data_IF_227923235858
#
_entry.id   IF_227923235858
#
_cell.length_a   1.000
_cell.length_b   1.000
_cell.length_c   1.000
_cell.angle_alpha   90.00
_cell.angle_beta   90.00
_cell.angle_gamma   90.00
#
_symmetry.space_group_name_H-M   'P 1'
#
loop_
_entity.id
_entity.type
_entity.pdbx_description
1 polymer ?
#
# COMPACT_ATOMS: atom_id res chain seq x y z
N UNK A 1 20.60 62.15 39.89
CA UNK A 1 18.90 61.34 39.59
C UNK A 1 19.72 59.77 38.23
N UNK A 2 19.44 59.21 39.35
CA UNK A 2 20.00 57.75 39.28
C UNK A 2 18.84 56.67 37.98
N UNK A 3 18.99 56.42 36.71
CA UNK A 3 18.28 55.77 36.04
C UNK A 3 18.59 54.28 36.05
N UNK A 4 17.84 53.55 36.61
CA UNK A 4 17.84 51.88 36.68
C UNK A 4 17.10 51.42 35.36
N UNK A 5 18.03 50.68 34.96
CA UNK A 5 17.75 49.66 33.27
C UNK A 5 17.78 48.44 33.99
N UNK A 6 16.31 48.34 34.27
CA UNK A 6 15.87 46.84 34.77
C UNK A 6 15.90 45.96 33.13
N UNK A 7 16.91 45.04 32.91
CA UNK A 7 16.51 44.18 31.74
C UNK A 7 15.68 42.75 32.31
N UNK A 8 14.78 42.72 31.59
CA UNK A 8 13.81 41.53 31.49
C UNK A 8 14.36 40.83 30.71
N UNK A 9 14.82 39.13 31.01
CA UNK A 9 15.21 38.68 30.66
C UNK A 9 14.22 37.83 30.07
N UNK A 10 13.56 37.56 28.78
CA UNK A 10 12.55 36.81 28.27
C UNK A 10 13.21 35.49 27.97
N UNK A 11 12.69 34.55 28.78
CA UNK A 11 13.00 33.41 28.52
C UNK A 11 12.18 32.18 27.72
N UNK A 12 12.72 32.28 26.63
CA UNK A 12 11.78 32.11 25.56
C UNK A 12 12.27 30.24 26.17
N UNK A 13 10.80 29.50 26.39
CA UNK A 13 10.83 28.19 26.82
C UNK A 13 10.46 27.46 25.32
N UNK A 14 11.58 27.27 24.55
CA UNK A 14 11.42 26.15 23.55
C UNK A 14 10.31 24.80 23.99
N UNK A 15 9.19 24.85 23.93
CA UNK A 15 9.01 23.39 23.95
C UNK A 15 8.95 22.74 23.04
N UNK A 16 9.49 21.65 22.54
CA UNK A 16 9.42 21.17 22.30
C UNK A 16 8.54 20.20 21.79
N UNK A 17 7.73 20.06 21.25
CA UNK A 17 6.47 19.71 20.76
C UNK A 17 7.26 18.13 20.44
N UNK A 18 6.89 17.36 21.44
CA UNK A 18 7.59 16.17 21.23
C UNK A 18 6.18 15.62 20.10
N UNK A 19 7.12 15.12 19.11
CA UNK A 19 5.87 14.35 18.06
C UNK A 19 5.03 12.78 19.03
N UNK A 20 3.85 12.90 18.37
CA UNK A 20 3.26 11.90 19.11
C UNK A 20 3.35 10.62 18.50
N UNK A 21 3.05 9.64 18.78
CA UNK A 21 3.04 8.60 18.50
C UNK A 21 2.03 8.11 17.60
N UNK A 22 2.47 7.66 16.46
CA UNK A 22 1.77 6.87 15.28
C UNK A 22 1.18 5.82 15.85
N UNK A 23 0.02 5.55 15.36
CA UNK A 23 -0.90 3.97 15.74
C UNK A 23 -0.84 3.35 14.28
N UNK A 24 -0.34 2.11 14.76
CA UNK A 24 0.10 1.36 13.00
C UNK A 24 -0.97 -0.17 13.54
N UNK A 25 -1.83 -0.04 12.40
CA UNK A 25 -2.38 -1.30 12.44
C UNK A 25 -1.68 -2.22 11.30
N UNK A 26 -1.31 -3.80 11.41
CA UNK A 26 -0.33 -4.63 10.64
C UNK A 26 -1.80 -5.75 10.22
N UNK A 27 -2.06 -5.61 8.70
CA UNK A 27 -2.13 -6.94 8.02
C UNK A 27 -1.32 -8.02 8.26
N UNK A 28 -2.36 -9.21 8.23
CA UNK A 28 -1.07 -10.39 8.33
C UNK A 28 -1.54 -11.52 7.28
N UNK A 29 -0.88 -12.44 6.99
CA UNK A 29 -1.11 -13.53 5.82
C UNK A 29 -2.14 -14.48 6.49
N UNK A 30 -2.16 -14.98 7.79
CA UNK A 30 -2.45 -15.70 8.42
C UNK A 30 -2.15 -17.17 8.88
N UNK A 31 -0.91 -17.06 8.19
CA UNK A 31 0.29 -17.81 8.86
C UNK A 31 0.82 -17.56 10.02
N UNK A 32 0.74 -18.35 11.38
CA UNK A 32 1.27 -18.53 12.22
C UNK A 32 0.71 -16.84 13.04
N UNK A 33 -0.52 -16.64 13.11
CA UNK A 33 -0.95 -15.47 13.22
C UNK A 33 -2.43 -15.31 13.54
N UNK A 34 -3.25 -14.71 14.49
CA UNK A 34 -4.28 -14.76 15.24
C UNK A 34 -5.27 -13.81 14.16
N UNK A 35 -4.60 -12.89 13.55
CA UNK A 35 -5.28 -11.99 13.02
C UNK A 35 -5.12 -10.51 12.62
N UNK A 36 -5.58 -9.27 13.31
CA UNK A 36 -4.84 -7.97 12.85
C UNK A 36 -3.92 -7.16 14.24
N UNK A 37 -3.28 -7.12 13.95
CA UNK A 37 -2.72 -6.32 15.21
C UNK A 37 -2.27 -4.70 14.92
N UNK A 38 -1.70 -4.67 16.24
CA UNK A 38 -1.49 -3.19 16.52
C UNK A 38 -0.17 -2.49 17.26
N UNK A 39 0.44 -1.36 17.18
CA UNK A 39 1.32 -1.21 18.12
C UNK A 39 1.13 0.63 17.39
N UNK A 40 2.30 1.37 18.63
CA UNK A 40 2.73 2.39 18.36
C UNK A 40 3.83 2.67 18.15
N UNK A 41 5.01 3.77 16.97
CA UNK A 41 5.73 4.21 16.58
C UNK A 41 6.27 5.40 16.88
N UNK A 42 7.62 5.39 17.25
CA UNK A 42 8.24 6.78 17.99
C UNK A 42 9.06 7.38 16.62
N UNK A 43 8.19 8.26 16.29
CA UNK A 43 8.75 9.10 15.06
C UNK A 43 10.51 9.87 15.47
N UNK A 44 10.68 9.88 16.52
CA UNK A 44 11.50 10.77 17.06
C UNK A 44 13.02 9.87 17.25
N UNK A 45 12.32 8.85 17.82
CA UNK A 45 13.48 7.43 18.13
C UNK A 45 13.46 6.33 17.24
N UNK A 46 12.41 6.02 16.55
CA UNK A 46 12.44 4.80 15.85
C UNK A 46 11.69 3.73 16.56
N UNK A 47 11.49 3.66 18.16
CA UNK A 47 11.33 2.99 18.90
C UNK A 47 9.70 2.51 18.64
N UNK A 48 9.42 1.15 18.76
CA UNK A 48 8.01 0.74 18.61
C UNK A 48 7.86 -0.15 20.21
N UNK A 49 5.75 0.50 20.33
CA UNK A 49 5.74 -0.23 21.68
C UNK A 49 5.38 -1.82 20.90
N UNK A 50 5.47 -3.00 21.91
CA UNK A 50 5.23 -4.26 21.48
C UNK A 50 3.94 -4.55 21.02
N UNK A 51 4.00 -5.46 19.68
CA UNK A 51 2.66 -5.50 19.21
C UNK A 51 1.47 -6.63 20.14
N UNK A 52 0.19 -5.86 19.79
CA UNK A 52 -0.84 -6.73 20.43
C UNK A 52 -2.00 -6.83 19.22
N UNK A 53 -2.64 -8.34 19.52
CA UNK A 53 -3.78 -8.29 18.81
C UNK A 53 -4.32 -7.13 19.53
N UNK A 54 -5.01 -7.13 17.62
CA UNK A 54 -6.43 -6.33 17.69
C UNK A 54 -7.78 -6.24 17.39
N UNK A 55 -7.57 -7.37 16.93
CA UNK A 55 -8.93 -8.14 16.21
C UNK A 55 -8.88 -9.63 15.64
N UNK A 56 -9.15 -10.82 16.32
CA UNK A 56 -9.27 -12.04 15.59
C UNK A 56 -9.73 -12.29 14.61
N UNK A 57 -9.58 -12.30 13.40
CA UNK A 57 -9.61 -12.49 11.89
C UNK A 57 -8.54 -13.99 10.97
N UNK A 58 -9.02 -14.79 10.23
CA UNK A 58 -8.21 -15.01 9.69
C UNK A 58 -7.76 -14.38 8.29
N UNK A 59 -6.41 -14.62 7.90
CA UNK A 59 -5.67 -13.80 6.68
C UNK A 59 -6.03 -12.32 6.56
N UNK A 60 -6.17 -11.62 7.29
CA UNK A 60 -6.81 -10.02 7.05
C UNK A 60 -5.23 -9.84 6.28
N UNK A 61 -4.87 -9.98 5.14
CA UNK A 61 -3.96 -9.60 4.52
C UNK A 61 -4.01 -7.95 3.82
N UNK A 62 -5.34 -7.72 3.98
CA UNK A 62 -4.97 -5.94 3.44
C UNK A 62 -6.00 -5.05 4.54
N UNK A 63 -5.53 -3.87 4.27
CA UNK A 63 -6.32 -3.12 5.46
C UNK A 63 -6.74 -1.46 4.53
N UNK A 64 -7.76 -1.17 4.96
CA UNK A 64 -8.00 0.66 4.10
C UNK A 64 -8.91 1.00 5.16
N UNK A 65 -8.84 2.21 5.20
CA UNK A 65 -9.20 3.28 5.92
C UNK A 65 -10.88 3.64 5.32
N UNK A 66 -11.58 3.93 6.23
CA UNK A 66 -12.33 5.08 5.76
C UNK A 66 -12.57 6.09 5.26
N UNK A 67 -12.69 7.31 4.60
CA UNK A 67 -12.32 8.74 4.34
C UNK A 67 -12.60 9.49 6.15
N UNK A 68 -13.67 9.00 6.67
CA UNK A 68 -13.99 9.84 8.06
C UNK A 68 -12.87 9.40 9.38
N UNK A 69 -12.01 8.56 8.85
CA UNK A 69 -10.90 8.28 9.66
C UNK A 69 -11.43 7.73 11.25
N UNK A 70 -12.41 7.03 10.96
CA UNK A 70 -13.36 6.47 11.90
C UNK A 70 -13.12 4.93 11.99
N UNK A 71 -13.43 4.46 10.39
CA UNK A 71 -13.80 3.06 10.53
C UNK A 71 -12.33 2.24 9.70
N UNK A 72 -12.09 1.07 10.38
CA UNK A 72 -11.03 0.31 9.30
C UNK A 72 -11.75 -0.88 8.54
N UNK A 73 -11.00 -0.83 7.37
CA UNK A 73 -11.84 -2.00 6.71
C UNK A 73 -10.55 -3.19 6.39
N UNK A 74 -11.02 -4.21 6.13
CA UNK A 74 -10.17 -5.46 6.24
C UNK A 74 -10.64 -6.43 5.49
N UNK A 75 -9.76 -7.40 4.40
CA UNK A 75 -9.91 -8.50 4.32
C UNK A 75 -9.78 -9.33 5.20
N UNK A 76 -10.55 -10.80 5.00
CA UNK A 76 -10.48 -11.84 6.26
C UNK A 76 -11.00 -12.87 5.70
N UNK A 77 -11.20 -14.17 6.21
CA UNK A 77 -11.79 -15.46 6.21
C UNK A 77 -12.05 -15.45 7.69
N UNK A 78 -13.48 -16.72 7.24
CA UNK A 78 -14.24 -17.17 8.72
C UNK A 78 -15.04 -18.00 8.27
N UNK A 79 -14.99 -19.25 9.14
CA UNK A 79 -16.10 -20.15 8.52
C UNK A 79 -16.18 -20.80 7.61
N UNK A 80 -15.61 -20.89 6.99
CA UNK A 80 -15.72 -21.13 5.63
C UNK A 80 -15.61 -19.99 4.73
N UNK A 81 -16.25 -18.91 4.98
CA UNK A 81 -16.44 -18.27 3.48
C UNK A 81 -15.03 -16.87 3.83
N UNK A 82 -14.78 -16.35 3.17
CA UNK A 82 -13.90 -14.94 2.64
C UNK A 82 -14.68 -13.78 2.03
N UNK A 83 -14.11 -12.32 2.69
CA UNK A 83 -15.04 -11.15 2.41
C UNK A 83 -13.78 -10.26 2.96
N UNK A 84 -14.89 -8.94 2.95
CA UNK A 84 -14.87 -7.90 3.95
C UNK A 84 -15.16 -7.44 5.35
N UNK A 85 -14.61 -7.45 6.37
CA UNK A 85 -15.11 -6.63 8.10
C UNK A 85 -14.31 -5.46 8.10
N UNK A 86 -15.86 -4.79 8.54
CA UNK A 86 -15.40 -3.20 9.11
C UNK A 86 -15.20 -3.23 10.70
N UNK A 87 -14.43 -1.88 11.35
CA UNK A 87 -14.42 -1.99 12.83
C UNK A 87 -13.90 -0.97 13.00
N UNK A 88 -15.04 -0.50 14.22
CA UNK A 88 -14.44 0.82 14.93
C UNK A 88 -13.47 0.70 15.74
N UNK A 89 -12.21 1.43 15.40
CA UNK A 89 -11.41 1.96 16.49
C UNK A 89 -11.70 2.25 17.89
N UNK A 90 -11.04 1.25 18.56
CA UNK A 90 -11.32 1.79 19.85
C UNK A 90 -9.86 2.53 20.50
N UNK A 91 -10.09 2.51 21.64
CA UNK A 91 -8.96 3.04 22.45
C UNK A 91 -7.93 2.24 22.74
N UNK A 92 -6.52 2.24 22.31
CA UNK A 92 -5.63 1.45 22.64
C UNK A 92 -5.59 0.61 21.74
N UNK A 93 -5.73 1.22 20.73
CA UNK A 93 -5.81 0.39 19.43
C UNK A 93 -6.46 -0.99 19.45
N UNK A 94 -7.30 -1.42 19.69
CA UNK A 94 -8.41 -2.32 19.90
C UNK A 94 -9.23 -2.09 18.82
N UNK A 95 -10.04 -3.11 18.25
CA UNK A 95 -11.03 -3.32 16.75
C UNK A 95 -12.17 -3.96 17.69
N UNK A 96 -12.73 -3.20 17.10
CA UNK A 96 -13.87 -3.55 17.50
C UNK A 96 -15.55 -4.00 16.33
N UNK A 97 -15.09 -5.22 15.87
CA UNK A 97 -16.30 -5.41 14.64
C UNK A 97 -17.74 -5.24 14.75
N UNK A 98 -18.03 -4.23 13.33
CA UNK A 98 -19.58 -4.25 13.70
C UNK A 98 -20.23 -4.98 12.12
N UNK A 99 -19.27 -5.06 11.26
CA UNK A 99 -19.91 -5.39 9.95
C UNK A 99 -18.95 -6.59 9.31
N UNK A 100 -19.48 -7.72 8.40
CA UNK A 100 -18.77 -8.30 7.90
C UNK A 100 -19.84 -8.82 6.54
N UNK A 101 -19.08 -9.18 5.55
CA UNK A 101 -19.50 -9.26 4.47
C UNK A 101 -19.02 -9.98 3.75
N UNK A 102 -19.59 -11.27 2.93
CA UNK A 102 -18.84 -12.55 2.41
C UNK A 102 -18.56 -12.03 0.66
N UNK A 103 -18.03 -12.33 -0.04
CA UNK A 103 -17.71 -12.11 -1.56
C UNK A 103 -17.87 -13.15 -2.32
N UNK A 104 -18.49 -13.62 -2.77
CA UNK A 104 -18.96 -15.24 -3.72
C UNK A 104 -17.62 -15.61 -4.22
N UNK A 105 -16.52 -14.64 -4.90
CA UNK A 105 -15.33 -14.62 -5.47
C UNK A 105 -14.30 -14.90 -4.43
N UNK A 106 -14.54 -15.08 -3.07
CA UNK A 106 -13.48 -15.35 -2.26
C UNK A 106 -12.98 -14.63 -1.40
N UNK A 107 -11.50 -14.44 -0.90
CA UNK A 107 -10.68 -13.57 -0.32
C UNK A 107 -9.86 -12.38 -1.44
N UNK A 108 -9.84 -11.15 -1.41
CA UNK A 108 -9.60 -10.15 -2.10
C UNK A 108 -7.33 -10.14 -1.79
N UNK A 109 -7.29 -9.37 -2.77
CA UNK A 109 -5.60 -9.90 -2.60
C UNK A 109 -5.47 -8.06 -2.06
N UNK A 110 -6.27 -6.91 -2.55
CA UNK A 110 -6.12 -5.73 -1.56
C UNK A 110 -7.53 -4.73 -1.59
N UNK A 111 -7.78 -3.82 -1.13
CA UNK A 111 -8.91 -3.23 -0.88
C UNK A 111 -8.52 -2.00 -0.64
N UNK A 112 -9.58 -1.18 -1.20
CA UNK A 112 -9.80 0.56 -0.91
C UNK A 112 -11.10 0.72 -1.38
N UNK A 113 -11.06 1.96 -0.10
CA UNK A 113 -12.60 2.97 -0.15
C UNK A 113 -12.35 3.54 -1.18
N UNK A 114 -13.61 3.99 -1.87
CA UNK A 114 -14.04 5.29 -2.31
C UNK A 114 -13.64 6.51 -1.73
N UNK A 115 -12.91 7.68 -2.06
CA UNK A 115 -12.77 9.02 -1.28
C UNK A 115 -14.30 9.26 -0.62
N UNK A 116 -15.46 9.28 -1.63
CA UNK A 116 -16.61 9.57 -1.14
C UNK A 116 -17.09 8.92 -0.26
N UNK A 117 -16.44 7.47 0.58
CA UNK A 117 -16.93 6.75 1.52
C UNK A 117 -18.42 6.11 1.20
N UNK A 118 -18.80 5.82 0.05
CA UNK A 118 -20.30 5.13 -0.26
C UNK A 118 -20.03 3.72 -0.97
N UNK A 119 -18.78 3.78 -0.95
CA UNK A 119 -18.21 2.10 -1.46
C UNK A 119 -16.72 1.68 -1.33
N UNK A 120 -16.37 0.51 -0.89
CA UNK A 120 -15.05 -0.09 -1.32
C UNK A 120 -15.02 -0.84 -2.54
N UNK A 121 -13.48 -1.35 -2.73
CA UNK A 121 -13.66 -2.37 -3.69
C UNK A 121 -12.28 -3.13 -3.45
N UNK A 122 -12.19 -4.34 -3.52
CA UNK A 122 -11.69 -5.25 -4.11
C UNK A 122 -10.92 -6.06 -5.02
N UNK A 123 -9.71 -6.09 -4.81
CA UNK A 123 -8.81 -6.98 -5.84
C UNK A 123 -9.00 -8.24 -5.76
N UNK A 124 -9.93 -9.39 -6.57
CA UNK A 124 -9.85 -10.72 -5.97
C UNK A 124 -8.88 -11.46 -6.94
N UNK A 125 -7.80 -11.44 -6.57
CA UNK A 125 -6.32 -12.33 -7.23
C UNK A 125 -7.07 -13.96 -7.85
N UNK A 126 -7.16 -14.29 -6.86
CA UNK A 126 -7.76 -16.36 -6.82
C UNK A 126 -8.84 -16.18 -7.94
N UNK A 127 -9.93 -15.28 -7.91
CA UNK A 127 -11.00 -15.37 -8.55
C UNK A 127 -10.84 -14.64 -10.19
N UNK A 128 -10.04 -13.59 -10.47
CA UNK A 128 -10.00 -13.07 -11.36
C UNK A 128 -11.04 -11.49 -11.52
N UNK A 129 -11.83 -11.20 -10.48
CA UNK A 129 -12.56 -10.44 -10.33
C UNK A 129 -11.92 -9.13 -9.58
N UNK A 130 -13.43 -8.37 -9.43
CA UNK A 130 -13.28 -7.02 -8.76
C UNK A 130 -14.63 -7.14 -8.37
N UNK A 131 -14.85 -6.80 -6.68
CA UNK A 131 -15.59 -6.50 -5.98
C UNK A 131 -16.19 -5.42 -5.69
N UNK A 132 -17.40 -4.98 -5.69
CA UNK A 132 -17.67 -3.64 -5.04
C UNK A 132 -18.49 -3.84 -3.83
N UNK A 133 -18.23 -3.30 -3.25
CA UNK A 133 -19.31 -3.64 -1.91
C UNK A 133 -19.69 -1.88 -1.43
N UNK A 134 -20.99 -1.46 -1.93
CA UNK A 134 -21.40 -0.45 -1.30
C UNK A 134 -21.44 -0.28 0.37
N UNK A 135 -21.59 0.84 0.65
CA UNK A 135 -21.46 1.09 2.41
C UNK A 135 -22.45 1.72 2.48
N UNK A 136 -22.87 1.78 3.78
CA UNK A 136 -24.66 2.44 3.91
C UNK A 136 -24.14 3.80 5.11
N UNK A 137 -24.92 4.48 5.05
CA UNK A 137 -23.94 6.07 5.76
C UNK A 137 -23.51 5.80 6.83
N UNK A 138 -23.81 5.12 7.86
CA UNK A 138 -22.98 4.62 9.01
C UNK A 138 -21.61 3.15 8.90
N UNK A 139 -21.10 3.17 7.15
CA UNK A 139 -20.26 2.24 6.90
C UNK A 139 -20.55 0.93 7.15
N UNK A 140 -21.48 0.58 7.17
CA UNK A 140 -22.28 -1.05 7.23
C UNK A 140 -22.05 -1.77 5.77
N UNK A 141 -21.67 -2.67 5.82
CA UNK A 141 -20.87 -3.51 4.65
C UNK A 141 -22.43 -4.15 3.50
N UNK A 142 -22.45 -3.88 2.61
CA UNK A 142 -23.87 -4.31 1.94
C UNK A 142 -23.22 -5.05 1.01
N UNK A 143 -24.34 -5.79 0.47
CA UNK A 143 -24.27 -7.15 -0.35
C UNK A 143 -23.29 -6.48 -1.69
N UNK A 144 -22.10 -7.42 -2.28
CA UNK A 144 -21.09 -6.92 -3.70
C UNK A 144 -22.24 -7.28 -4.64
N UNK A 145 -21.41 -6.70 -5.57
CA UNK A 145 -21.33 -6.82 -7.02
C UNK A 145 -19.89 -7.21 -7.87
N UNK A 146 -19.64 -8.37 -8.48
CA UNK A 146 -18.52 -8.75 -8.78
C UNK A 146 -18.63 -8.57 -10.27
N UNK A 147 -17.21 -8.26 -10.50
CA UNK A 147 -17.28 -8.00 -12.13
C UNK A 147 -15.85 -8.65 -12.37
N UNK A 148 -15.92 -9.66 -13.86
CA UNK A 148 -14.81 -10.82 -13.61
C UNK A 148 -13.81 -10.26 -15.03
N UNK A 149 -12.86 -10.16 -14.98
CA UNK A 149 -11.67 -9.67 -16.40
C UNK A 149 -11.71 -11.03 -17.10
N UNK A 150 -11.12 -11.38 -18.03
CA UNK A 150 -11.47 -12.09 -19.06
C UNK A 150 -10.30 -12.49 -19.61
N UNK A 151 -9.65 -13.09 -20.08
CA UNK A 151 -7.93 -13.38 -20.86
C UNK A 151 -7.28 -13.96 -20.18
N UNK A 152 -5.90 -13.46 -20.85
CA UNK A 152 -4.75 -13.87 -20.25
C UNK A 152 -3.75 -13.34 -21.24
N UNK A 153 -2.73 -12.46 -20.62
CA UNK A 153 -1.88 -12.16 -21.64
C UNK A 153 -0.73 -13.59 -21.81
N UNK A 154 -0.33 -14.93 -21.34
CA UNK A 154 0.18 -16.01 -21.39
C UNK A 154 1.86 -16.04 -21.54
N UNK A 155 2.03 -15.02 -21.19
CA UNK A 155 3.25 -14.57 -21.13
C UNK A 155 4.38 -15.23 -20.60
N UNK A 156 4.01 -15.11 -19.21
CA UNK A 156 4.96 -16.16 -18.12
C UNK A 156 3.77 -17.79 -17.50
N UNK A 157 4.26 -18.56 -18.18
CA UNK A 157 4.13 -19.46 -18.12
C UNK A 157 3.36 -20.30 -16.39
N UNK A 158 2.19 -20.32 -15.87
CA UNK A 158 1.71 -20.61 -14.99
C UNK A 158 0.95 -19.66 -14.05
N UNK A 159 1.77 -18.04 -14.29
CA UNK A 159 0.95 -17.18 -13.69
C UNK A 159 0.31 -15.84 -14.83
N UNK A 160 0.14 -16.41 -15.70
CA UNK A 160 -0.62 -15.54 -16.76
C UNK A 160 -1.53 -15.91 -17.48
N UNK A 161 -1.84 -17.10 -17.43
CA UNK A 161 -3.06 -18.00 -17.66
C UNK A 161 -4.46 -17.37 -17.97
N UNK A 162 -4.68 -16.59 -17.00
CA UNK A 162 -5.64 -16.13 -16.48
C UNK A 162 -6.00 -14.88 -15.72
N UNK A 163 -6.78 -13.98 -15.93
CA UNK A 163 -6.74 -12.34 -14.86
C UNK A 163 -6.48 -12.67 -13.72
N UNK A 164 -5.27 -12.14 -12.62
CA UNK A 164 -5.02 -11.73 -11.31
C UNK A 164 -5.37 -10.38 -11.14
N UNK A 165 -6.49 -9.54 -10.95
CA UNK A 165 -6.19 -8.81 -10.18
C UNK A 165 -5.73 -8.42 -8.81
N UNK A 166 -5.02 -7.87 -8.49
CA UNK A 166 -3.97 -7.44 -7.73
C UNK A 166 -4.05 -5.81 -6.70
N UNK A 167 -4.57 -4.99 -7.06
CA UNK A 167 -4.74 -3.91 -6.39
C UNK A 167 -5.63 -3.22 -6.75
N UNK A 168 -6.57 -2.65 -6.24
CA UNK A 168 -7.59 -1.42 -6.21
C UNK A 168 -6.95 0.05 -5.93
N UNK A 169 -7.67 0.78 -6.52
CA UNK A 169 -7.25 2.05 -6.13
C UNK A 169 -8.11 3.06 -7.34
N UNK A 170 -8.43 4.51 -6.84
CA UNK A 170 -9.12 5.61 -7.48
C UNK A 170 -8.09 6.60 -8.73
N UNK A 171 -8.09 6.94 -9.51
CA UNK A 171 -7.84 8.37 -9.53
C UNK A 171 -7.73 9.66 -8.51
N UNK A 172 -6.89 10.41 -8.55
CA UNK A 172 -7.24 11.56 -7.10
C UNK A 172 -8.70 12.42 -7.16
N UNK A 173 -8.94 12.27 -8.57
CA UNK A 173 -10.28 13.17 -8.79
C UNK A 173 -11.65 12.19 -8.26
N UNK A 174 -11.45 10.90 -7.80
CA UNK A 174 -12.48 9.73 -7.52
C UNK A 174 -13.61 9.44 -9.14
N UNK A 175 -12.94 9.70 -9.83
CA UNK A 175 -13.67 9.58 -11.11
C UNK A 175 -13.62 8.33 -11.53
N UNK A 176 -12.20 7.34 -11.67
CA UNK A 176 -11.51 6.55 -12.49
C UNK A 176 -11.26 5.55 -11.26
N UNK A 177 -11.53 4.30 -11.50
CA UNK A 177 -10.99 3.10 -10.23
C UNK A 177 -9.53 2.31 -11.51
N UNK A 178 -8.60 2.24 -10.93
CA UNK A 178 -7.26 1.66 -11.62
C UNK A 178 -7.06 0.45 -10.84
N UNK A 179 -7.15 -1.02 -11.83
CA UNK A 179 -6.80 -2.06 -11.47
C UNK A 179 -5.73 -3.34 -11.97
N UNK A 180 -4.63 -2.98 -11.79
CA UNK A 180 -3.51 -3.47 -12.39
C UNK A 180 -3.77 -4.89 -12.13
N UNK A 181 -3.74 -5.66 -13.08
CA UNK A 181 -4.20 -6.74 -13.27
C UNK A 181 -2.70 -7.70 -13.70
N UNK A 182 -2.10 -8.57 -13.13
CA UNK A 182 -1.12 -9.39 -13.16
C UNK A 182 -1.37 -10.33 -14.16
N UNK A 183 -2.45 -11.47 -14.41
CA UNK A 183 -2.57 -11.94 -15.66
C UNK A 183 -2.61 -11.72 -16.91
N UNK A 184 -3.21 -10.01 -17.20
CA UNK A 184 -3.50 -9.21 -18.37
C UNK A 184 -2.44 -8.59 -18.85
N UNK A 185 -1.33 -8.40 -17.82
CA UNK A 185 -0.27 -7.11 -18.17
C UNK A 185 -0.98 -5.65 -18.53
N UNK A 186 -1.56 -5.46 -17.90
CA UNK A 186 -2.93 -4.61 -17.89
C UNK A 186 -3.26 -3.92 -17.03
N UNK A 187 -3.05 -2.38 -16.65
CA UNK A 187 -4.40 -1.54 -15.51
C UNK A 187 -5.25 -1.75 -16.17
N UNK A 188 -6.93 -2.33 -15.88
CA UNK A 188 -7.87 -2.54 -15.98
C UNK A 188 -8.85 -1.13 -15.60
N UNK A 189 -9.10 0.31 -16.49
CA UNK A 189 -9.46 1.03 -15.68
C UNK A 189 -10.98 1.25 -16.13
N UNK A 190 -11.73 1.64 -15.27
CA UNK A 190 -13.15 1.83 -14.87
C UNK A 190 -13.63 2.88 -14.98
N UNK A 191 -14.69 3.63 -14.91
CA UNK A 191 -15.68 4.82 -14.77
C UNK A 191 -16.38 4.46 -13.12
N UNK A 192 -16.12 5.60 -12.61
CA UNK A 192 -16.85 5.44 -11.12
C UNK A 192 -18.51 6.71 -11.27
N UNK A 193 -19.52 5.49 -10.81
CA UNK A 193 -20.50 6.56 -10.50
C UNK A 193 -20.89 6.23 -8.58
N UNK A 194 -20.39 7.46 -8.04
CA UNK A 194 -20.05 7.57 -6.77
C UNK A 194 -21.62 7.44 -6.05
N UNK A 195 -22.67 8.28 -6.80
CA UNK A 195 -24.00 8.19 -6.65
C UNK A 195 -24.77 6.97 -6.38
N UNK A 196 -24.26 5.95 -7.23
CA UNK A 196 -24.94 4.55 -7.40
C UNK A 196 -23.58 3.72 -7.63
N UNK A 197 -22.91 3.60 -6.56
CA UNK A 197 -21.62 2.65 -6.15
C UNK A 197 -21.66 1.60 -7.39
N UNK A 198 -21.20 1.52 -8.47
CA UNK A 198 -20.59 0.98 -9.42
C UNK A 198 -19.93 1.05 -10.35
N UNK A 199 -19.19 0.46 -11.27
CA UNK A 199 -17.70 0.54 -12.23
C UNK A 199 -18.40 0.19 -13.40
N UNK A 200 -18.38 1.10 -14.31
CA UNK A 200 -18.59 0.56 -15.57
C UNK A 200 -17.23 0.62 -16.79
N UNK A 201 -16.60 -0.26 -17.50
CA UNK A 201 -15.60 -0.85 -18.10
C UNK A 201 -15.35 1.10 -19.10
N UNK A 202 -14.06 1.33 -19.37
CA UNK A 202 -13.78 2.45 -19.79
C UNK A 202 -12.58 2.19 -20.45
N UNK A 203 -11.55 1.41 -20.44
CA UNK A 203 -10.50 0.99 -21.00
C UNK A 203 -9.45 0.58 -20.28
N UNK A 204 -8.03 0.32 -21.05
CA UNK A 204 -6.56 -0.52 -20.42
C UNK A 204 -5.85 0.14 -20.90
N UNK A 205 -4.56 0.29 -19.61
CA UNK A 205 -3.03 0.68 -19.95
C UNK A 205 -2.63 -1.01 -20.29
N UNK A 206 -1.61 -0.81 -21.51
CA UNK A 206 -0.86 -1.76 -21.37
C UNK A 206 0.43 -1.92 -20.96
N UNK A 207 1.04 -2.64 -20.03
CA UNK A 207 2.03 -3.21 -19.43
C UNK A 207 3.16 -3.84 -20.27
N UNK A 208 4.61 -3.59 -19.31
CA UNK A 208 5.41 -4.46 -20.58
C UNK A 208 4.92 -6.19 -20.32
N UNK A 209 5.35 -7.05 -21.68
CA UNK A 209 5.04 -8.33 -22.17
C UNK A 209 5.39 -9.16 -20.70
N UNK A 210 5.13 -9.81 -19.98
CA UNK A 210 5.23 -10.81 -18.74
C UNK A 210 5.70 -9.88 -17.57
N UNK A 211 5.79 -8.67 -17.20
CA UNK A 211 5.41 -7.57 -16.05
C UNK A 211 5.05 -7.82 -15.07
N UNK A 212 3.51 -8.12 -15.21
CA UNK A 212 2.72 -8.83 -14.42
C UNK A 212 2.60 -7.73 -13.31
N UNK A 213 1.42 -6.85 -13.84
CA UNK A 213 1.28 -5.63 -12.89
C UNK A 213 0.67 -6.11 -11.43
N UNK A 214 0.98 -4.87 -10.60
CA UNK A 214 0.96 -5.42 -9.19
C UNK A 214 0.35 -4.41 -8.13
N UNK A 215 0.56 -3.20 -8.02
CA UNK A 215 0.51 -2.24 -7.08
C UNK A 215 0.49 -0.95 -7.89
N UNK A 216 0.34 -0.17 -7.42
CA UNK A 216 0.35 1.68 -8.73
C UNK A 216 0.65 2.54 -7.44
N UNK A 217 1.02 3.63 -7.70
CA UNK A 217 0.65 4.91 -7.22
C UNK A 217 0.88 6.42 -8.36
N UNK A 218 -0.09 7.30 -7.98
CA UNK A 218 -0.30 8.53 -8.98
C UNK A 218 1.44 9.09 -8.30
N UNK A 219 1.81 9.95 -9.36
CA UNK A 219 3.10 10.90 -8.76
C UNK A 219 2.56 12.02 -8.23
N UNK A 220 2.70 12.54 -7.52
CA UNK A 220 2.56 13.78 -6.33
C UNK A 220 1.56 14.79 -7.21
N UNK A 221 2.14 15.25 -8.58
CA UNK A 221 1.61 16.28 -9.21
C UNK A 221 -0.09 15.32 -10.31
N UNK A 222 0.09 14.47 -10.24
CA UNK A 222 -1.17 13.41 -10.88
C UNK A 222 -0.65 13.39 -12.37
N UNK A 223 -0.06 13.37 -13.31
CA UNK A 223 0.53 13.44 -14.22
C UNK A 223 1.18 11.92 -14.60
N UNK A 224 1.85 11.54 -13.63
CA UNK A 224 2.39 10.35 -14.25
C UNK A 224 1.38 8.91 -13.13
N UNK A 225 1.71 7.81 -13.55
CA UNK A 225 1.14 6.85 -12.93
C UNK A 225 2.85 5.84 -12.65
N UNK A 226 2.88 5.23 -11.44
CA UNK A 226 4.24 4.36 -11.71
C UNK A 226 3.40 3.12 -10.82
N UNK A 227 3.57 2.24 -12.01
CA UNK A 227 2.85 0.64 -11.66
C UNK A 227 4.38 -0.23 -11.39
N UNK A 228 3.87 -1.30 -10.67
CA UNK A 228 5.03 -2.12 -9.81
C UNK A 228 4.93 -3.13 -10.91
N UNK A 229 5.62 -3.77 -11.86
CA UNK A 229 5.04 -5.03 -12.23
C UNK A 229 6.22 -6.13 -11.48
N UNK A 230 5.44 -7.50 -10.86
CA UNK A 230 5.79 -8.00 -10.08
C UNK A 230 6.75 -9.00 -10.46
N UNK A 231 6.45 -9.65 -12.03
CA UNK A 231 7.38 -10.75 -12.26
C UNK A 231 8.46 -10.28 -12.59
N UNK A 232 8.17 -9.17 -12.99
CA UNK A 232 9.65 -8.55 -13.94
C UNK A 232 10.52 -7.93 -12.81
N UNK A 233 10.07 -7.48 -11.96
CA UNK A 233 10.99 -6.97 -11.05
C UNK A 233 11.08 -5.30 -11.37
N UNK A 234 10.06 -4.76 -11.98
CA UNK A 234 10.21 -3.40 -12.89
C UNK A 234 9.02 -2.35 -12.46
N UNK A 235 9.27 -1.12 -12.70
CA UNK A 235 8.43 0.30 -12.51
C UNK A 235 8.13 0.15 -13.66
N UNK A 236 6.86 0.57 -14.40
CA UNK A 236 7.01 1.26 -15.54
C UNK A 236 6.03 2.84 -15.55
N UNK A 237 6.72 3.52 -16.15
CA UNK A 237 5.67 4.70 -16.02
C UNK A 237 4.75 5.43 -17.03
N UNK A 238 3.51 5.54 -16.89
CA UNK A 238 2.42 5.59 -17.27
C UNK A 238 1.90 7.49 -17.56
N UNK A 239 1.68 7.98 -18.35
CA UNK A 239 1.54 9.77 -18.76
C UNK A 239 0.24 9.31 -18.45
N UNK A 240 -0.84 10.01 -17.52
CA UNK A 240 -1.68 9.99 -17.13
C UNK A 240 -2.80 11.30 -17.40
N UNK A 241 -3.88 11.06 -18.75
CA UNK A 241 -4.46 11.73 -18.77
C UNK A 241 -5.83 11.59 -18.00
N UNK A 242 -6.01 12.47 -16.60
CA UNK A 242 -7.31 12.66 -16.22
C UNK A 242 -8.44 13.17 -16.80
N UNK A 243 -8.54 13.73 -17.77
CA UNK A 243 -9.48 14.40 -18.84
C UNK A 243 -10.12 13.83 -18.80
N UNK A 244 -9.38 12.55 -19.98
CA UNK A 244 -10.02 11.01 -20.87
C UNK A 244 -10.10 9.83 -19.64
N UNK A 245 -9.45 9.95 -18.71
CA UNK A 245 -9.22 8.68 -18.00
C UNK A 245 -8.35 7.59 -18.49
N UNK A 246 -6.94 8.03 -19.56
CA UNK A 246 -6.40 7.35 -20.19
C UNK A 246 -4.63 7.06 -19.41
N UNK A 247 -4.26 6.20 -19.69
CA UNK A 247 -2.50 5.90 -19.25
C UNK A 247 -2.12 5.85 -20.71
N UNK A 248 -0.91 6.17 -21.13
CA UNK A 248 0.46 5.63 -21.99
C UNK A 248 1.50 5.53 -21.44
N UNK A 249 2.11 4.28 -21.72
CA UNK A 249 3.13 4.01 -21.21
C UNK A 249 4.30 4.46 -21.49
N UNK A 250 5.32 5.21 -21.23
CA UNK A 250 6.60 5.68 -21.79
C UNK A 250 7.93 5.12 -21.21
N UNK A 251 8.36 4.35 -20.01
CA UNK A 251 9.14 4.04 -19.87
C UNK A 251 9.35 3.03 -18.56
N UNK A 252 10.37 1.90 -18.56
CA UNK A 252 10.55 0.96 -17.31
C UNK A 252 11.86 1.22 -17.07
N UNK A 253 12.13 0.85 -15.72
CA UNK A 253 13.24 0.53 -15.26
C UNK A 253 12.98 -0.60 -14.44
N UNK A 254 14.22 -1.24 -14.30
CA UNK A 254 14.18 -2.55 -13.65
C UNK A 254 15.00 -2.49 -11.72
N UNK A 255 14.22 -2.67 -11.20
CA UNK A 255 13.87 -2.77 -9.49
C UNK A 255 15.69 -3.30 -9.57
N UNK A 256 16.28 -4.16 -9.93
CA UNK A 256 17.49 -4.65 -9.36
C UNK A 256 18.05 -5.04 -10.82
N UNK A 257 19.34 -5.30 -11.17
CA UNK A 257 19.98 -5.88 -12.46
C UNK A 257 19.74 -7.08 -12.88
N UNK A 258 19.83 -7.98 -14.07
CA UNK A 258 19.63 -8.93 -14.22
C UNK A 258 21.02 -9.94 -13.63
N UNK A 259 21.63 -9.46 -12.98
CA UNK A 259 22.85 -10.42 -12.84
C UNK A 259 22.15 -10.73 -11.26
N UNK A 260 21.44 -8.99 -10.47
CA UNK A 260 21.26 -9.96 -9.25
C UNK A 260 20.24 -10.37 -8.82
N UNK A 261 18.91 -10.23 -9.70
CA UNK A 261 17.95 -11.37 -10.26
C UNK A 261 18.34 -12.37 -10.39
N UNK A 262 19.40 -12.81 -11.16
CA UNK A 262 19.62 -13.97 -11.63
C UNK A 262 20.22 -14.72 -10.01
N UNK A 263 20.26 -14.42 -9.07
CA UNK A 263 21.52 -14.65 -7.78
C UNK A 263 20.31 -15.45 -7.01
N UNK A 264 19.05 -15.27 -7.20
CA UNK A 264 18.06 -15.56 -6.19
C UNK A 264 17.09 -16.43 -6.89
N UNK A 265 17.18 -17.84 -6.19
CA UNK A 265 16.05 -18.84 -5.96
C UNK A 265 14.23 -18.60 -6.66
N UNK A 266 14.39 -17.74 -5.68
CA UNK A 266 13.21 -16.48 -5.69
C UNK A 266 13.42 -15.21 -6.05
N UNK A 267 12.50 -14.38 -6.60
CA UNK A 267 12.53 -13.65 -6.78
C UNK A 267 11.18 -12.37 -7.27
N UNK A 268 10.08 -11.56 -6.38
CA UNK A 268 9.27 -10.97 -7.02
C UNK A 268 9.15 -10.16 -6.67
N UNK A 269 8.40 -8.46 -7.15
CA UNK A 269 8.49 -7.68 -6.43
C UNK A 269 6.90 -7.17 -5.85
N UNK A 270 6.90 -6.20 -4.80
CA UNK A 270 5.49 -6.51 -4.13
C UNK A 270 4.80 -4.84 -4.09
N UNK A 271 5.68 -3.97 -3.22
CA UNK A 271 5.23 -3.27 -2.88
C UNK A 271 5.93 -1.68 -3.99
N UNK A 272 4.71 -0.03 -3.59
CA UNK A 272 5.44 0.44 -4.28
C UNK A 272 4.80 1.54 -3.73
N UNK A 273 5.70 2.68 -3.19
CA UNK A 273 5.11 4.23 -2.52
C UNK A 273 5.95 4.99 -3.27
N UNK A 274 5.83 6.45 -2.94
CA UNK A 274 5.80 7.90 -3.96
C UNK A 274 6.23 8.69 -2.25
N UNK A 275 7.33 9.00 -2.60
CA UNK A 275 7.89 10.19 -1.65
C UNK A 275 6.84 11.29 -1.62
N UNK A 276 6.32 12.18 -0.44
CA UNK A 276 5.66 13.24 -0.53
C UNK A 276 5.89 14.46 -1.39
N UNK A 277 7.69 14.72 -1.64
CA UNK A 277 8.21 15.05 -1.90
C UNK A 277 7.66 15.16 -3.94
N UNK A 278 7.44 14.44 -4.12
CA UNK A 278 7.39 13.51 -5.49
C UNK A 278 8.83 13.55 -6.17
N UNK A 279 10.08 13.34 -5.42
CA UNK A 279 11.17 13.28 -6.30
C UNK A 279 11.96 11.55 -6.15
N UNK A 280 11.48 11.08 -5.28
CA UNK A 280 12.00 9.81 -4.96
C UNK A 280 10.47 8.74 -5.15
N UNK A 281 10.50 7.40 -5.17
CA UNK A 281 9.65 6.22 -5.48
C UNK A 281 10.63 5.25 -4.72
N UNK A 282 9.64 4.17 -4.15
CA UNK A 282 10.27 2.90 -3.20
C UNK A 282 9.94 1.83 -3.48
N UNK A 283 10.12 0.50 -4.12
CA UNK A 283 9.69 -0.66 -4.36
C UNK A 283 10.29 -1.81 -3.42
N UNK A 284 9.68 -2.97 -2.92
CA UNK A 284 10.02 -4.06 -2.75
C UNK A 284 10.52 -4.83 -3.49
N UNK A 285 11.62 -5.87 -2.68
CA UNK A 285 11.74 -6.95 -3.47
C UNK A 285 11.96 -8.31 -2.84
N UNK A 286 10.82 -9.19 -2.86
CA UNK A 286 11.20 -9.90 -1.79
C UNK A 286 11.75 -11.31 -2.86
N UNK A 287 12.42 -12.03 -2.19
CA UNK A 287 13.52 -12.96 -2.29
C UNK A 287 14.83 -12.41 -2.10
N UNK A 288 15.47 -11.34 -2.63
CA UNK A 288 16.18 -10.24 -2.48
C UNK A 288 16.64 -9.77 -1.21
N UNK A 289 15.25 -9.63 -0.83
CA UNK A 289 14.84 -8.81 0.71
C UNK A 289 15.34 -7.27 0.70
N UNK A 290 15.23 -6.83 -0.58
CA UNK A 290 15.88 -5.37 -0.54
C UNK A 290 14.81 -4.43 -1.10
N UNK A 291 14.54 -2.91 -0.77
CA UNK A 291 14.10 -1.99 -1.21
C UNK A 291 14.98 -1.06 -2.08
N UNK A 292 14.53 -1.07 -3.32
CA UNK A 292 14.88 -0.36 -4.81
C UNK A 292 14.20 1.07 -4.69
N UNK A 293 15.44 1.72 -4.05
CA UNK A 293 14.97 3.69 -4.39
C UNK A 293 15.49 4.08 -5.46
N UNK A 294 14.16 4.85 -5.67
CA UNK A 294 14.71 5.31 -7.42
C UNK A 294 14.61 7.06 -6.69
N UNK A 295 15.00 7.93 -8.14
CA UNK A 295 15.12 9.25 -7.95
C UNK A 295 14.27 9.30 -9.40
N UNK A 296 12.85 10.46 -9.29
CA UNK A 296 12.27 10.57 -10.63
C UNK A 296 12.36 11.61 -10.73
N UNK A 297 12.71 11.89 -12.37
CA UNK A 297 12.37 13.21 -12.93
C UNK A 297 10.85 13.61 -13.13
N UNK A 298 10.57 14.91 -12.55
CA UNK A 298 9.53 15.29 -12.55
C UNK A 298 8.92 15.47 -13.09
N UNK A 299 9.42 15.94 -14.36
CA UNK A 299 9.09 16.73 -15.37
C UNK A 299 8.37 14.97 -16.97
N UNK A 300 9.75 14.36 -16.82
CA UNK A 300 9.60 13.21 -17.80
C UNK A 300 9.25 11.68 -16.94
N UNK A 301 8.51 11.58 -16.01
CA UNK A 301 8.31 10.57 -15.06
C UNK A 301 9.37 9.24 -15.12
N UNK A 302 10.60 9.70 -15.99
CA UNK A 302 11.91 8.94 -15.93
C UNK A 302 12.35 8.34 -14.51
N UNK A 303 12.75 6.90 -14.13
CA UNK A 303 13.03 6.93 -12.85
C UNK A 303 14.74 6.20 -13.01
N UNK A 304 15.12 6.25 -11.95
CA UNK A 304 16.61 5.94 -11.80
C UNK A 304 17.13 5.09 -10.63
N UNK A 305 17.15 4.15 -10.57
CA UNK A 305 17.83 3.56 -9.12
C UNK A 305 19.11 4.18 -8.85
N UNK A 306 18.75 4.75 -6.95
CA UNK A 306 20.01 5.29 -6.69
C UNK A 306 20.56 4.53 -5.49
N UNK A 307 19.70 3.39 -4.87
CA UNK A 307 20.09 2.41 -4.18
C UNK A 307 19.33 1.62 -4.38
N UNK A 308 19.95 0.33 -3.51
CA UNK A 308 19.28 -0.72 -3.36
C UNK A 308 19.49 -1.30 -1.60
N UNK A 309 18.47 -1.25 -1.03
CA UNK A 309 18.73 -1.23 1.09
C UNK A 309 18.01 -2.73 0.83
N UNK A 310 19.42 -3.71 2.09
CA UNK A 310 18.66 -4.75 2.41
C UNK A 310 16.90 -3.92 3.54
N UNK A 311 16.41 -4.82 3.48
CA UNK A 311 15.35 -4.18 4.99
C UNK A 311 15.10 -5.00 5.91
N UNK A 312 16.55 -5.74 6.27
CA UNK A 312 16.60 -6.31 7.41
C UNK A 312 15.46 -6.77 7.86
N UNK A 313 15.22 -7.91 7.54
CA UNK A 313 13.84 -9.09 7.23
C UNK A 313 14.24 -10.23 6.49
N UNK A 314 13.25 -10.97 5.85
CA UNK A 314 12.50 -11.74 4.58
C UNK A 314 11.50 -11.48 4.43
N UNK A 315 11.22 -11.63 2.95
CA UNK A 315 9.83 -11.61 2.07
C UNK A 315 9.52 -10.23 2.76
N UNK A 316 9.91 -9.17 1.69
CA UNK A 316 9.50 -7.49 2.31
C UNK A 316 8.13 -7.69 1.25
N UNK A 317 6.64 -8.12 1.70
CA UNK A 317 5.52 -8.04 1.14
C UNK A 317 5.27 -6.91 1.09
N UNK A 318 5.23 -6.21 2.08
CA UNK A 318 5.11 -4.58 2.15
C UNK A 318 6.16 -3.37 2.60
N UNK A 319 5.55 -2.31 2.38
CA UNK A 319 6.77 -1.35 3.00
C UNK A 319 5.38 -0.09 2.93
N UNK A 320 5.57 0.86 4.03
CA UNK A 320 4.89 1.90 3.79
C UNK A 320 5.54 3.08 4.46
N UNK A 321 5.44 4.41 3.99
CA UNK A 321 6.64 5.62 4.88
C UNK A 321 5.50 5.95 5.74
N UNK A 322 6.07 6.35 6.69
CA UNK A 322 5.31 7.46 8.04
C UNK A 322 4.69 8.55 7.37
N UNK A 323 3.66 9.06 7.97
CA UNK A 323 2.99 10.45 7.20
C UNK A 323 3.56 11.19 7.06
N UNK A 324 4.69 11.32 7.54
CA UNK A 324 5.60 12.83 7.79
C UNK A 324 6.90 12.32 6.43
N UNK A 325 7.09 10.98 6.09
CA UNK A 325 7.98 10.47 5.21
C UNK A 325 9.22 10.43 6.07
N UNK A 326 9.30 10.47 7.36
CA UNK A 326 10.72 10.73 7.86
C UNK A 326 11.25 9.31 8.12
N UNK A 327 10.17 8.23 7.75
CA UNK A 327 10.96 6.93 8.01
C UNK A 327 9.54 5.84 6.90
N UNK A 328 10.80 5.01 6.33
CA UNK A 328 10.08 3.84 5.69
C UNK A 328 10.06 2.38 6.87
N UNK A 329 8.76 1.75 6.67
CA UNK A 329 9.13 0.62 7.27
C UNK A 329 8.52 -0.74 6.54
N UNK A 330 9.41 -1.77 6.53
CA UNK A 330 9.34 -2.63 5.97
C UNK A 330 8.68 -4.12 6.52
N UNK A 331 8.05 -4.88 6.36
CA UNK A 331 7.28 -6.03 6.97
C UNK A 331 7.56 -6.85 5.77
N UNK A 332 8.72 -7.80 6.94
CA UNK A 332 9.43 -9.35 6.29
C UNK A 332 8.55 -10.23 6.92
N UNK A 333 7.69 -10.59 6.07
CA UNK A 333 6.18 -11.76 5.99
C UNK A 333 7.32 -13.06 6.86
N UNK A 334 8.33 -13.30 6.39
CA UNK A 334 8.90 -14.85 6.35
C UNK A 334 9.60 -14.45 7.78
N UNK A 335 10.06 -13.12 8.22
CA UNK A 335 11.09 -13.12 9.10
C UNK A 335 9.71 -13.40 10.67
N UNK A 336 8.78 -12.38 10.44
CA UNK A 336 7.87 -11.75 11.56
C UNK A 336 8.43 -10.61 11.87
N UNK A 337 8.84 -9.49 11.21
CA UNK A 337 9.18 -8.35 11.51
C UNK A 337 8.78 -7.28 10.57
N UNK A 338 8.68 -6.06 11.36
CA UNK A 338 8.65 -5.02 10.71
C UNK A 338 10.41 -4.04 11.07
N UNK A 339 10.98 -3.65 10.21
CA UNK A 339 11.62 -2.83 10.31
C UNK A 339 12.02 -1.14 10.05
N UNK A 340 12.26 -0.33 10.55
CA UNK A 340 12.72 0.88 10.28
C UNK A 340 13.65 1.51 9.99
N UNK A 341 13.67 2.30 9.00
CA UNK A 341 14.43 2.61 7.84
C UNK A 341 14.35 3.97 8.08
N UNK A 342 15.20 5.28 8.62
CA UNK A 342 15.89 6.49 8.14
C UNK A 342 15.20 7.41 6.70
N UNK A 343 14.64 7.86 6.27
CA UNK A 343 14.65 8.76 5.03
C UNK A 343 15.46 9.51 4.96
N UNK A 344 16.18 9.74 3.86
CA UNK A 344 17.41 11.52 3.63
C UNK A 344 16.14 12.24 2.86
N UNK A 345 15.34 13.30 3.66
CA UNK A 345 14.94 13.81 2.40
C UNK A 345 15.40 14.57 1.29
N UNK A 346 16.54 14.46 1.54
CA UNK A 346 17.24 15.40 0.37
C UNK A 346 17.77 14.08 -0.97
N UNK A 347 17.94 13.29 -0.45
CA UNK A 347 18.31 11.47 -1.40
C UNK A 347 17.42 10.59 -1.39
N UNK A 348 16.51 10.66 -0.71
CA UNK A 348 15.47 9.70 -0.64
C UNK A 348 16.18 7.98 0.16
N UNK A 349 17.16 8.20 0.37
CA UNK A 349 17.65 7.12 0.66
C UNK A 349 17.80 6.52 2.00
N UNK A 350 17.87 5.27 1.86
CA UNK A 350 17.12 4.23 3.35
C UNK A 350 18.71 4.20 4.34
N UNK A 351 18.10 4.63 5.77
CA UNK A 351 19.16 3.78 6.31
C UNK A 351 18.83 3.16 7.52
N UNK A 352 19.06 2.24 8.11
CA UNK A 352 18.18 1.51 8.90
C UNK A 352 18.90 1.90 10.38
N UNK A 353 18.00 1.59 11.04
CA UNK A 353 18.10 2.63 12.67
C UNK A 353 18.38 1.18 13.17
N UNK A 354 19.15 0.60 13.74
CA UNK A 354 19.70 0.05 14.59
C UNK A 354 18.54 -0.31 16.07
N UNK A 355 17.69 -1.36 16.23
CA UNK A 355 16.79 -1.92 17.05
C UNK A 355 15.64 -1.42 16.83
N UNK A 356 14.89 -0.65 15.81
CA UNK A 356 13.90 -0.52 15.35
C UNK A 356 13.52 -1.53 14.58
N UNK A 357 13.16 -1.86 14.95
CA UNK A 357 12.29 -3.51 14.69
C UNK A 357 11.17 -4.32 15.77
N UNK A 358 10.54 -4.31 15.41
CA UNK A 358 8.86 -4.94 15.73
C UNK A 358 8.77 -6.72 15.47
N UNK A 359 8.53 -7.25 16.31
CA UNK A 359 7.92 -8.17 15.94
C UNK A 359 6.40 -8.43 15.76
N UNK A 360 5.77 -8.71 14.87
CA UNK A 360 4.77 -9.08 14.08
C UNK A 360 4.76 -10.51 13.12
N UNK A 361 3.82 -11.15 13.32
CA UNK A 361 3.27 -12.61 12.63
C UNK A 361 2.95 -12.24 11.27
N UNK A 362 4.03 -12.71 10.74
CA UNK A 362 4.05 -12.42 8.92
C UNK A 362 2.90 -11.36 8.57
N UNK A 363 3.52 -10.36 9.26
CA UNK A 363 3.00 -9.07 8.44
C UNK A 363 2.89 -8.65 6.75
N UNK A 364 2.06 -8.64 6.41
CA UNK A 364 2.04 -8.10 4.66
C UNK A 364 1.36 -6.95 4.58
N UNK A 365 0.83 -6.24 5.55
CA UNK A 365 0.75 -4.80 5.48
C UNK A 365 0.22 -3.69 6.58
N UNK A 366 1.18 -2.76 6.38
CA UNK A 366 1.27 -1.98 7.30
C UNK A 366 0.39 -0.10 6.86
N UNK A 367 -1.15 0.43 8.05
CA UNK A 367 -1.21 0.81 8.26
C UNK A 367 -0.84 2.09 9.08
N UNK A 368 -0.79 2.94 8.43
CA UNK A 368 -0.83 4.23 9.98
C UNK A 368 -1.75 5.08 9.47
N UNK A 369 -2.27 5.31 11.48
CA UNK A 369 -3.72 6.26 11.51
C UNK A 369 -2.94 7.82 12.33
N UNK A 370 -3.56 8.55 11.78
CA UNK A 370 -3.14 9.63 12.64
C UNK A 370 -3.75 10.50 13.30
#
# INVERSE_FOLDING_TARGET
>A
MLFRISSCLLFFTCSXIIAKPIDIFFGTSGRNSEGIYHATFNPENGKFTPSKLAAKIGSPGFLSMHPNGQILYSLGRWDGSAGTLGYHMXPXGELREFTRMACPDGSGAHIAVHPSGRFLITAQYGGGSVAIFPLGKDGHLQKPTVIEHQGGSKVVERRQESPHPHWTGFSPCGKYALIPDLGLDQIVIYKVDPNKPSLSKHGVAQSVPGGGPRHMRFSVDEKFIYLLNELSLSVTTFXWDAGKGTAKPLSTXQAXSEQVKAGESFNSAAEILVHPSGSFVYSSNRGHDTVSVYQANTKTGKLKVVQVQPVRGAFPRNINLTPNADWLLAAGADSNTVAAHRVDPKTGKLTYQRGSVINVPSPICILFVD
#
